data_IF_938029267122
#
_entry.id   IF_938029267122
#
_cell.length_a   1.000
_cell.length_b   1.000
_cell.length_c   1.000
_cell.angle_alpha   90.00
_cell.angle_beta   90.00
_cell.angle_gamma   90.00
#
_symmetry.space_group_name_H-M   'P 1'
#
loop_
_entity.id
_entity.type
_entity.pdbx_description
1 polymer ?
#
# COMPACT_ATOMS: atom_id res chain seq x y z
N UNK A 1 17.54 7.26 -5.48
CA UNK A 1 16.65 6.76 -5.96
C UNK A 1 15.45 6.60 -5.36
N UNK A 2 13.86 6.82 -6.04
CA UNK A 2 12.88 6.69 -5.43
C UNK A 2 11.89 5.55 -5.61
N UNK A 3 11.56 4.91 -4.59
CA UNK A 3 11.57 3.13 -4.89
C UNK A 3 9.48 3.25 -3.99
N UNK A 4 8.65 2.32 -5.34
CA UNK A 4 7.43 2.02 -4.40
C UNK A 4 6.93 1.21 -4.58
N UNK A 5 6.25 0.56 -3.99
CA UNK A 5 5.98 -0.94 -3.56
C UNK A 5 4.54 -0.96 -3.39
N UNK A 6 3.75 -1.94 -3.18
CA UNK A 6 2.10 -2.27 -2.64
C UNK A 6 2.03 -3.23 -2.54
N UNK A 7 0.97 -3.82 -1.88
CA UNK A 7 0.62 -5.28 -1.72
C UNK A 7 0.97 -5.87 -1.25
N UNK A 8 2.43 -6.28 -0.48
CA UNK A 8 2.80 -7.40 0.15
C UNK A 8 2.22 -8.25 0.95
N UNK A 9 0.76 -8.19 1.50
CA UNK A 9 -0.09 -8.62 2.12
C UNK A 9 0.46 -9.66 3.47
N UNK A 10 1.43 -9.15 3.85
CA UNK A 10 2.38 -10.02 5.13
C UNK A 10 1.36 -10.56 5.71
N UNK A 11 1.49 -11.99 6.09
CA UNK A 11 0.59 -12.69 7.13
C UNK A 11 -0.62 -13.36 6.51
N UNK A 12 -0.64 -13.19 5.22
CA UNK A 12 -1.34 -13.68 4.24
C UNK A 12 -0.81 -15.46 3.88
N UNK A 13 -2.29 -16.38 3.85
CA UNK A 13 -1.37 -17.44 3.02
C UNK A 13 -1.65 -18.68 4.70
N UNK A 14 -0.87 -19.24 4.61
CA UNK A 14 -0.06 -20.47 5.50
C UNK A 14 1.15 -19.66 6.53
N UNK A 15 1.47 -20.09 7.73
CA UNK A 15 3.22 -19.61 8.04
C UNK A 15 3.95 -19.89 7.05
N UNK A 16 4.13 -20.62 6.52
CA UNK A 16 5.47 -21.07 5.75
C UNK A 16 5.79 -19.75 4.10
N UNK A 17 4.07 -19.78 4.01
CA UNK A 17 4.41 -18.50 2.80
C UNK A 17 4.41 -17.03 3.17
N UNK A 18 3.64 -16.55 4.01
CA UNK A 18 3.58 -15.71 4.78
C UNK A 18 5.39 -15.49 5.27
N UNK A 19 6.10 -16.17 6.05
CA UNK A 19 7.52 -15.98 6.51
C UNK A 19 8.25 -15.86 4.96
N UNK A 20 8.34 -16.47 4.32
CA UNK A 20 8.79 -16.64 2.72
C UNK A 20 8.52 -15.29 2.03
N UNK A 21 7.48 -14.35 2.44
CA UNK A 21 6.84 -13.52 1.11
C UNK A 21 7.70 -12.09 2.21
N UNK A 22 7.57 -12.26 3.73
CA UNK A 22 8.34 -11.56 4.67
C UNK A 22 9.70 -11.91 4.77
N UNK A 23 10.75 -12.61 4.27
CA UNK A 23 11.86 -12.58 4.05
C UNK A 23 12.54 -11.72 2.77
N UNK A 24 11.49 -12.49 1.49
CA UNK A 24 11.95 -11.50 0.43
C UNK A 24 11.56 -10.49 0.54
N UNK A 25 10.64 -9.89 1.31
CA UNK A 25 10.37 -8.25 1.31
C UNK A 25 11.47 -7.70 2.22
N UNK A 26 12.07 -8.20 3.26
CA UNK A 26 13.45 -7.68 3.41
C UNK A 26 14.23 -7.78 2.87
N UNK A 27 14.46 -8.64 2.11
CA UNK A 27 15.67 -8.51 0.99
C UNK A 27 15.70 -7.81 -0.16
N UNK A 28 14.45 -6.96 -0.57
CA UNK A 28 14.17 -6.20 -1.42
C UNK A 28 14.43 -4.78 -0.60
N UNK A 29 13.70 -4.71 0.87
CA UNK A 29 14.44 -3.59 1.27
C UNK A 29 16.06 -3.08 1.49
N UNK A 30 16.83 -4.68 1.87
CA UNK A 30 17.91 -4.27 1.58
C UNK A 30 19.03 -3.71 0.91
N UNK A 31 18.43 -4.07 -0.50
CA UNK A 31 18.85 -3.76 -2.12
C UNK A 31 18.37 -2.05 -2.37
N UNK A 32 17.09 -2.07 -2.61
CA UNK A 32 16.70 -0.47 -2.58
C UNK A 32 17.56 0.40 -1.61
N UNK A 33 17.34 0.07 -0.58
CA UNK A 33 18.13 0.65 0.65
C UNK A 33 19.57 1.40 -0.04
N UNK A 34 20.15 0.49 -0.31
CA UNK A 34 21.52 0.83 -1.02
C UNK A 34 21.64 2.53 -1.72
N UNK A 35 20.58 2.51 -2.55
CA UNK A 35 20.48 4.10 -2.73
C UNK A 35 19.55 4.75 -3.06
N UNK A 36 18.19 4.22 -1.95
CA UNK A 36 17.26 5.09 -1.91
C UNK A 36 17.26 6.46 -1.12
N UNK A 37 16.38 7.15 -2.08
CA UNK A 37 16.66 9.16 -1.08
C UNK A 37 15.04 8.42 -0.46
N UNK A 38 14.40 8.06 -1.20
CA UNK A 38 12.76 7.41 -0.31
C UNK A 38 12.59 6.05 -0.84
N UNK A 39 11.88 5.46 0.45
CA UNK A 39 11.16 4.64 -0.02
C UNK A 39 9.53 4.33 0.14
N UNK A 40 8.62 4.40 -1.08
CA UNK A 40 7.43 4.25 -0.61
C UNK A 40 6.43 2.87 -0.55
N UNK A 41 5.99 3.13 0.74
CA UNK A 41 4.89 1.57 0.58
C UNK A 41 3.24 1.84 0.54
N UNK A 42 3.01 1.92 -0.55
CA UNK A 42 1.96 2.33 -1.33
C UNK A 42 0.70 1.46 -0.97
N UNK A 43 0.51 1.26 0.43
CA UNK A 43 -1.11 0.22 1.34
C UNK A 43 -0.36 -0.96 0.56
N UNK A 44 -1.29 -1.59 1.60
CA UNK A 44 -1.65 -3.08 1.38
C UNK A 44 -0.17 -4.00 2.01
N UNK A 45 0.28 -3.19 3.21
CA UNK A 45 1.83 -3.97 3.00
C UNK A 45 1.56 -5.11 4.20
N UNK A 46 0.78 -5.11 5.59
CA UNK A 46 -0.02 -6.27 6.21
C UNK A 46 -1.25 -6.54 5.14
N UNK A 47 -1.31 -8.27 5.46
CA UNK A 47 -2.77 -8.39 5.07
C UNK A 47 -3.94 -8.17 5.88
N UNK A 48 -3.88 -8.06 7.13
CA UNK A 48 -4.55 -7.74 8.23
C UNK A 48 -3.36 -6.77 9.56
N UNK A 49 -3.89 -5.53 9.69
CA UNK A 49 -3.54 -4.63 10.68
C UNK A 49 -4.37 -4.01 11.47
N UNK A 50 -4.28 -4.22 12.69
CA UNK A 50 -5.19 -3.81 13.59
C UNK A 50 -4.43 -3.20 15.11
N UNK A 51 -4.22 -1.59 14.90
CA UNK A 51 -3.67 -1.42 16.52
C UNK A 51 -4.93 -1.28 17.43
N UNK A 52 -4.83 -1.85 18.65
CA UNK A 52 -4.73 -1.58 19.65
C UNK A 52 -4.27 -0.60 20.38
N UNK A 53 -4.87 -0.25 22.09
CA UNK A 53 -3.96 0.55 22.74
C UNK A 53 -2.45 0.29 23.12
N UNK A 54 -2.75 -0.89 23.41
CA UNK A 54 -1.63 -1.45 23.72
C UNK A 54 -1.06 -2.92 23.32
N UNK A 55 -1.89 -3.45 22.05
CA UNK A 55 -1.14 -4.34 21.07
C UNK A 55 -1.67 -4.34 19.95
N UNK A 56 -0.33 -5.49 19.54
CA UNK A 56 -0.56 -5.35 17.90
C UNK A 56 -0.34 -6.63 17.75
N UNK A 57 -0.91 -6.71 16.42
CA UNK A 57 -0.95 -8.32 15.27
C UNK A 57 0.33 -8.72 15.86
N UNK A 58 0.97 -9.94 16.26
CA UNK A 58 2.24 -10.65 16.69
C UNK A 58 2.66 -11.16 14.96
N UNK A 59 4.28 -11.40 14.92
CA UNK A 59 5.03 -11.32 13.76
C UNK A 59 5.43 -10.39 13.27
N UNK A 60 6.15 -10.46 11.89
CA UNK A 60 6.60 -9.64 11.36
C UNK A 60 7.74 -8.43 12.05
N UNK A 61 8.22 -9.38 12.94
CA UNK A 61 9.56 -9.10 13.63
C UNK A 61 10.62 -8.58 12.61
N UNK A 62 10.73 -9.46 11.18
CA UNK A 62 11.94 -9.05 10.50
C UNK A 62 11.67 -7.59 9.58
N UNK A 63 10.56 -7.79 9.06
CA UNK A 63 10.15 -6.49 8.44
C UNK A 63 9.81 -5.20 9.71
N UNK A 64 9.14 -5.31 10.63
CA UNK A 64 9.51 -4.31 11.60
C UNK A 64 10.87 -3.68 11.80
N UNK A 65 11.85 -4.63 12.40
CA UNK A 65 13.06 -4.51 12.55
C UNK A 65 13.72 -3.84 11.40
N UNK A 66 13.40 -4.36 10.43
CA UNK A 66 14.31 -3.87 9.09
C UNK A 66 13.99 -2.38 8.98
N UNK A 67 12.65 -2.19 8.66
CA UNK A 67 11.60 -0.82 8.83
C UNK A 67 12.74 0.20 9.39
N UNK A 68 12.83 -0.09 10.88
CA UNK A 68 13.45 1.08 11.83
C UNK A 68 14.77 0.66 11.81
N UNK A 69 15.76 -0.17 11.51
CA UNK A 69 16.98 -0.23 10.83
C UNK A 69 17.31 0.65 10.18
N UNK A 70 16.36 0.65 8.62
CA UNK A 70 16.44 1.66 7.48
C UNK A 70 16.26 3.19 7.78
N UNK A 71 15.02 3.31 9.09
CA UNK A 71 14.69 4.59 8.87
C UNK A 71 15.90 4.98 10.42
N UNK A 72 16.45 4.32 11.30
CA UNK A 72 17.65 4.79 12.13
C UNK A 72 19.07 5.16 11.20
N UNK A 73 19.19 4.08 10.34
CA UNK A 73 20.30 4.76 8.94
C UNK A 73 19.72 6.18 7.98
N UNK A 74 18.63 6.63 8.30
CA UNK A 74 18.50 7.93 7.92
C UNK A 74 17.55 7.75 6.74
N UNK A 75 17.16 6.41 5.99
CA UNK A 75 16.27 6.22 5.03
C UNK A 75 14.77 6.63 5.18
N UNK A 76 14.23 7.84 3.74
CA UNK A 76 12.72 8.42 4.32
C UNK A 76 12.17 6.95 3.62
N UNK A 77 10.99 6.26 5.15
CA UNK A 77 10.06 5.31 4.89
C UNK A 77 8.77 6.06 4.93
N UNK A 78 8.20 5.95 3.70
CA UNK A 78 6.70 6.57 3.61
C UNK A 78 5.50 5.58 3.64
N UNK A 79 4.75 5.26 4.60
CA UNK A 79 3.69 4.08 4.22
C UNK A 79 2.17 4.71 3.90
N UNK A 80 1.65 4.71 3.16
CA UNK A 80 0.20 4.58 2.54
C UNK A 80 -0.89 3.83 3.36
N UNK A 81 -1.54 3.88 3.71
CA UNK A 81 -2.73 3.29 4.47
C UNK A 81 -3.86 2.56 2.86
N UNK A 82 -3.41 1.72 3.09
CA UNK A 82 -4.34 0.14 2.17
C UNK A 82 -5.55 -0.18 2.72
N UNK A 83 -6.50 -0.69 2.01
CA UNK A 83 -7.85 -1.43 2.96
C UNK A 83 -7.45 -2.46 3.65
N UNK A 84 -6.92 -3.38 3.59
CA UNK A 84 -6.16 -4.00 4.83
C UNK A 84 -5.43 -4.03 5.85
N UNK A 85 -4.46 -2.69 5.97
CA UNK A 85 -4.21 -1.94 6.91
C UNK A 85 -4.50 -0.84 6.99
N UNK A 86 -5.86 -0.54 7.09
CA UNK A 86 -6.74 0.60 7.72
C UNK A 86 -6.60 0.92 9.00
N UNK A 87 -6.68 0.64 9.76
CA UNK A 87 -6.45 0.48 11.49
C UNK A 87 -4.96 0.62 11.86
N UNK A 88 -3.92 0.58 10.87
CA UNK A 88 -2.75 1.45 11.68
C UNK A 88 -3.03 2.53 12.38
N UNK A 89 -2.17 2.95 13.19
CA UNK A 89 -2.23 4.39 14.29
C UNK A 89 -0.85 4.90 14.27
N UNK A 90 -0.50 4.74 15.49
CA UNK A 90 1.14 5.57 15.49
C UNK A 90 2.37 4.50 15.50
N UNK A 91 1.62 3.46 15.62
CA UNK A 91 2.87 2.12 16.17
C UNK A 91 3.79 2.12 14.68
N UNK A 92 3.65 2.14 14.12
CA UNK A 92 4.60 2.47 12.45
C UNK A 92 5.74 3.48 13.07
N UNK A 93 5.16 4.56 12.90
CA UNK A 93 5.70 5.75 13.08
C UNK A 93 6.28 6.21 14.31
N UNK A 94 5.98 6.06 15.75
CA UNK A 94 6.76 5.62 16.80
C UNK A 94 7.93 4.42 17.06
N UNK A 95 7.87 3.83 16.40
CA UNK A 95 8.68 1.91 16.82
C UNK A 95 9.46 2.31 15.57
N UNK A 96 8.79 2.44 14.36
CA UNK A 96 9.72 1.94 13.47
C UNK A 96 10.14 3.06 12.25
N UNK A 97 10.01 4.21 12.91
CA UNK A 97 10.49 6.00 12.15
C UNK A 97 10.12 6.07 10.97
N UNK A 98 8.94 5.42 10.41
CA UNK A 98 8.08 4.83 8.98
C UNK A 98 6.83 6.57 9.20
N UNK A 99 6.95 7.51 7.83
CA UNK A 99 6.14 8.69 8.11
C UNK A 99 4.57 7.94 7.95
N UNK A 100 3.58 7.93 7.90
CA UNK A 100 2.17 7.12 7.89
C UNK A 100 1.38 8.26 7.02
N UNK A 101 0.55 8.35 6.30
CA UNK A 101 -0.60 8.73 5.50
C UNK A 101 -1.57 8.14 5.14
N UNK A 102 -2.79 8.54 6.07
CA UNK A 102 -3.96 8.59 5.62
C UNK A 102 -4.80 8.66 4.32
N UNK A 103 -4.22 9.61 3.97
CA UNK A 103 -4.86 10.26 2.69
C UNK A 103 -3.57 10.17 1.26
N UNK A 104 -4.19 10.16 0.37
CA UNK A 104 -2.99 10.14 -0.93
C UNK A 104 -2.70 11.77 -0.65
N UNK A 105 -1.50 11.17 -1.44
CA UNK A 105 0.15 12.93 -1.37
C UNK A 105 -0.04 13.01 -3.00
N UNK A 106 0.31 14.00 -2.89
CA UNK A 106 1.06 14.91 -4.04
C UNK A 106 2.30 14.95 -3.56
N UNK A 107 3.24 14.90 -4.49
CA UNK A 107 4.54 15.07 -3.83
C UNK A 107 5.23 15.67 -5.11
N UNK A 108 6.22 16.54 -4.63
CA UNK A 108 7.43 16.80 -5.84
C UNK A 108 8.70 15.66 -5.61
N UNK A 109 9.07 15.04 -6.34
CA UNK A 109 10.12 14.17 -6.58
C UNK A 109 10.86 14.23 -7.47
N UNK A 110 12.16 14.19 -7.73
CA UNK A 110 12.94 14.84 -8.51
C UNK A 110 12.52 15.60 -9.90
N UNK A 111 11.96 16.46 -9.39
CA UNK A 111 11.69 17.92 -10.20
C UNK A 111 10.32 17.35 -10.55
N UNK A 112 9.76 16.28 -10.93
CA UNK A 112 8.16 15.48 -11.38
C UNK A 112 7.32 15.80 -9.90
N UNK A 113 5.99 15.79 -10.74
CA UNK A 113 4.99 16.14 -9.70
C UNK A 113 3.97 14.63 -9.65
N UNK A 114 4.01 13.96 -8.67
CA UNK A 114 3.50 12.57 -8.49
C UNK A 114 2.42 12.63 -7.64
N UNK A 115 1.39 11.61 -8.05
CA UNK A 115 0.13 11.75 -6.85
C UNK A 115 0.51 10.25 -6.94
N UNK A 116 0.25 9.93 -5.39
CA UNK A 116 0.94 8.49 -4.69
C UNK A 116 -0.60 7.96 -3.94
N UNK A 117 -1.28 6.89 -4.43
CA UNK A 117 -2.76 6.65 -3.71
C UNK A 117 -2.64 5.30 -3.95
N UNK A 118 -2.91 4.27 -2.70
CA UNK A 118 -3.57 3.06 -2.84
C UNK A 118 -4.40 2.56 -3.78
N UNK A 119 -5.49 3.31 -3.73
CA UNK A 119 -6.38 3.21 -5.12
C UNK A 119 -7.94 2.51 -4.47
N UNK A 120 -7.83 2.21 -3.15
CA UNK A 120 -9.10 1.12 -3.08
C UNK A 120 -10.53 2.02 -2.65
N UNK A 121 -10.32 3.19 -2.61
CA UNK A 121 -11.16 4.56 -2.62
C UNK A 121 -11.63 5.67 -3.64
N UNK A 122 -10.54 5.27 -4.59
CA UNK A 122 -10.80 6.14 -6.06
C UNK A 122 -11.90 5.59 -6.96
N UNK A 123 -12.66 6.39 -7.23
CA UNK A 123 -14.20 6.53 -7.86
C UNK A 123 -14.85 5.19 -7.56
N UNK A 124 -15.07 5.63 -6.61
CA UNK A 124 -16.14 4.37 -5.88
C UNK A 124 -17.62 4.61 -6.31
N UNK A 125 -17.71 5.85 -7.02
CA UNK A 125 -18.91 5.63 -7.70
C UNK A 125 -20.41 5.68 -7.39
N UNK A 126 -21.14 4.87 -8.01
CA UNK A 126 -22.49 4.54 -7.84
C UNK A 126 -23.20 3.40 -6.57
N UNK A 127 -21.54 3.07 -5.64
CA UNK A 127 -21.47 1.71 -4.97
C UNK A 127 -22.08 2.02 -3.20
N UNK A 128 -23.15 2.55 -2.84
CA UNK A 128 -23.55 3.11 -1.49
C UNK A 128 -23.26 2.26 -0.72
N UNK A 129 -23.37 0.60 -0.76
CA UNK A 129 -22.80 0.09 0.12
C UNK A 129 -21.50 0.11 0.52
N UNK A 130 -20.68 -0.49 -0.46
CA UNK A 130 -19.03 -0.34 -0.17
C UNK A 130 -18.72 1.29 0.53
N UNK A 131 -19.27 2.42 0.08
CA UNK A 131 -19.07 3.51 0.69
C UNK A 131 -19.40 3.69 2.06
N UNK A 132 -20.73 3.35 2.24
CA UNK A 132 -20.76 3.11 3.29
C UNK A 132 -20.58 1.94 4.68
N UNK A 133 -19.47 0.94 4.29
CA UNK A 133 -19.09 0.31 4.38
C UNK A 133 -17.40 1.04 5.04
N UNK A 134 -16.99 1.51 3.75
CA UNK A 134 -15.73 2.58 3.81
C UNK A 134 -15.41 3.50 4.73
N UNK A 135 -17.05 4.14 4.62
CA UNK A 135 -16.95 5.44 6.13
C UNK A 135 -16.94 4.16 7.59
N UNK A 136 -17.77 3.65 7.27
CA UNK A 136 -17.67 2.55 8.98
C UNK A 136 -16.60 1.99 9.67
N UNK A 137 -15.39 1.68 8.21
CA UNK A 137 -14.25 1.20 8.85
C UNK A 137 -13.13 1.88 8.93
N UNK A 138 -13.27 3.32 8.34
CA UNK A 138 -12.33 4.52 8.32
C UNK A 138 -13.13 5.49 9.51
N UNK A 139 -13.96 4.94 10.10
CA UNK A 139 -14.51 5.76 11.61
C UNK A 139 -13.67 5.72 12.78
N UNK A 140 -13.25 6.64 12.83
CA UNK A 140 -12.32 7.47 14.46
C UNK A 140 -13.09 6.28 15.96
N UNK A 141 -14.41 7.05 15.53
CA UNK A 141 -14.91 6.23 16.84
C UNK A 141 -15.59 4.83 16.93
N UNK A 142 -15.97 4.49 15.42
CA UNK A 142 -16.25 2.66 15.19
C UNK A 142 -15.14 1.86 15.61
N UNK A 143 -13.79 2.57 15.27
CA UNK A 143 -12.33 1.35 15.52
C UNK A 143 -12.34 1.73 17.28
N UNK A 144 -12.16 2.98 17.48
CA UNK A 144 -12.11 3.09 19.39
C UNK A 144 -13.49 1.84 19.81
N UNK A 145 -14.70 1.93 20.03
CA UNK A 145 -15.85 1.34 20.21
C UNK A 145 -15.10 -0.11 20.10
N UNK A 146 -14.96 -0.58 18.98
CA UNK A 146 -14.63 -1.89 18.35
C UNK A 146 -13.23 -2.48 19.58
N UNK A 147 -12.46 -1.47 19.36
CA UNK A 147 -10.84 -2.14 20.14
C UNK A 147 -11.84 -1.74 22.06
N UNK A 148 -12.70 -1.48 22.25
CA UNK A 148 -12.85 -1.48 23.53
C UNK A 148 -13.53 -2.83 23.51
N UNK A 149 -14.61 -2.98 22.87
CA UNK A 149 -15.94 -3.97 23.23
C UNK A 149 -15.18 -5.70 22.94
N UNK A 150 -14.68 -5.65 21.66
CA UNK A 150 -13.73 -7.20 21.01
C UNK A 150 -12.62 -7.41 21.12
N UNK A 151 -12.19 -8.71 21.92
CA UNK A 151 -11.11 -9.21 22.12
C UNK A 151 -10.17 -9.30 20.93
N UNK A 152 -8.61 -8.69 21.25
CA UNK A 152 -7.93 -8.96 19.79
C UNK A 152 -7.43 -10.00 19.13
N UNK A 153 -7.68 -11.61 19.63
CA UNK A 153 -7.57 -12.27 19.25
C UNK A 153 -8.72 -13.00 18.18
N UNK A 154 -10.35 -12.54 18.63
CA UNK A 154 -11.28 -12.37 17.86
C UNK A 154 -10.97 -11.14 16.51
N UNK A 155 -10.78 -10.18 16.79
CA UNK A 155 -10.55 -8.78 16.01
C UNK A 155 -9.70 -9.61 14.93
N UNK A 156 -8.55 -10.68 15.46
CA UNK A 156 -7.49 -10.73 14.26
C UNK A 156 -8.08 -11.92 13.61
N UNK A 157 -8.53 -13.04 14.20
CA UNK A 157 -8.99 -14.17 13.61
C UNK A 157 -10.37 -13.43 12.62
N UNK A 158 -10.81 -12.13 12.71
CA UNK A 158 -11.85 -11.95 11.95
C UNK A 158 -11.17 -11.19 10.68
N UNK A 159 -10.66 -10.32 11.13
CA UNK A 159 -9.91 -9.33 10.37
C UNK A 159 -8.72 -10.98 8.72
N UNK A 160 -8.09 -12.03 9.71
CA UNK A 160 -7.47 -12.54 8.68
C UNK A 160 -8.64 -13.50 7.74
N UNK A 161 -9.85 -14.41 8.32
CA UNK A 161 -11.03 -14.89 7.31
C UNK A 161 -11.41 -13.84 6.35
N UNK A 162 -11.70 -12.20 7.23
CA UNK A 162 -12.23 -10.97 5.40
C UNK A 162 -11.19 -10.94 4.79
N UNK A 163 -9.61 -10.73 5.02
CA UNK A 163 -8.92 -10.50 3.98
C UNK A 163 -9.06 -11.29 2.77
N UNK A 164 -9.31 -12.92 3.46
CA UNK A 164 -8.63 -14.38 2.87
C UNK A 164 -10.04 -13.98 1.74
N UNK A 165 -11.10 -13.71 2.38
CA UNK A 165 -12.30 -13.51 1.79
C UNK A 165 -12.09 -12.65 0.29
N UNK A 166 -11.82 -11.59 0.40
CA UNK A 166 -11.53 -10.63 -0.34
C UNK A 166 -10.20 -10.70 -1.14
N UNK A 167 -9.06 -11.25 -1.17
CA UNK A 167 -8.16 -11.65 -1.81
C UNK A 167 -8.78 -12.84 -2.59
N UNK A 168 -9.72 -14.04 -2.07
CA UNK A 168 -9.94 -15.27 -3.29
C UNK A 168 -10.77 -14.69 -4.25
N UNK A 169 -11.64 -13.36 -4.22
CA UNK A 169 -12.62 -12.17 -4.89
C UNK A 169 -11.88 -12.22 -6.17
N UNK A 170 -10.53 -11.15 -5.51
CA UNK A 170 -9.63 -10.77 -6.72
C UNK A 170 -9.03 -11.96 -7.61
N UNK A 171 -8.88 -13.13 -6.98
CA UNK A 171 -8.01 -13.94 -7.67
C UNK A 171 -9.00 -14.71 -8.76
N UNK A 172 -10.34 -14.73 -8.51
CA UNK A 172 -11.11 -15.22 -9.09
C UNK A 172 -11.33 -14.20 -11.11
N UNK A 173 -11.56 -13.17 -10.50
CA UNK A 173 -11.56 -11.78 -11.88
C UNK A 173 -10.10 -11.98 -12.32
N UNK A 174 -10.48 -12.12 -13.68
CA UNK A 174 -9.48 -12.39 -15.04
C UNK A 174 -9.03 -10.10 -14.47
N UNK A 175 -8.00 -10.28 -14.07
CA UNK A 175 -7.67 -8.74 -13.91
C UNK A 175 -7.41 -8.14 -15.44
N UNK A 176 -7.61 -7.77 -16.44
CA UNK A 176 -7.03 -6.83 -17.47
C UNK A 176 -6.68 -5.31 -17.40
N UNK A 177 -6.46 -4.84 -18.51
CA UNK A 177 -5.97 -3.58 -18.96
C UNK A 177 -7.58 -2.82 -18.57
N UNK A 178 -8.49 -3.43 -19.01
CA UNK A 178 -9.41 -2.91 -18.96
C UNK A 178 -10.55 -2.73 -17.52
N UNK A 179 -9.47 -3.50 -16.90
CA UNK A 179 -10.11 -3.66 -15.19
C UNK A 179 -9.88 -2.60 -14.49
N UNK A 180 -8.57 -1.72 -15.21
CA UNK A 180 -7.87 -0.56 -14.60
C UNK A 180 -8.25 0.97 -15.38
N UNK A 181 -9.33 0.61 -15.97
CA UNK A 181 -9.34 2.00 -16.96
C UNK A 181 -10.37 3.13 -15.61
N UNK A 182 -11.21 2.17 -14.41
CA UNK A 182 -11.97 3.54 -13.59
C UNK A 182 -10.86 4.06 -12.74
N UNK A 183 -9.76 3.57 -12.71
CA UNK A 183 -8.48 4.41 -11.69
C UNK A 183 -7.55 5.53 -12.77
N UNK A 184 -7.69 4.75 -14.38
CA UNK A 184 -7.29 5.65 -15.04
C UNK A 184 -8.26 6.73 -15.71
N UNK A 185 -9.15 6.61 -15.19
CA UNK A 185 -10.38 7.84 -15.36
C UNK A 185 -10.00 8.90 -14.56
N UNK A 186 -9.74 7.99 -13.02
CA UNK A 186 -9.70 9.36 -11.73
C UNK A 186 -8.12 9.62 -12.38
N UNK A 187 -7.15 9.58 -13.02
CA UNK A 187 -5.66 10.27 -12.78
C UNK A 187 -6.34 10.92 -13.85
N UNK A 188 -6.80 10.75 -15.53
CA UNK A 188 -7.55 12.00 -16.20
C UNK A 188 -8.01 12.66 -15.59
N UNK A 189 -8.78 12.65 -14.68
CA UNK A 189 -9.97 13.50 -14.31
C UNK A 189 -8.86 14.28 -12.83
N UNK A 190 -8.26 13.49 -11.73
CA UNK A 190 -7.28 14.68 -10.97
C UNK A 190 -6.49 15.09 -11.70
N UNK A 191 -5.68 14.99 -13.38
CA UNK A 191 -4.73 15.49 -13.94
C UNK A 191 -5.31 16.69 -14.25
N UNK A 192 -6.55 16.80 -14.53
CA UNK A 192 -7.63 18.12 -15.01
C UNK A 192 -7.72 19.35 -14.15
N UNK A 193 -7.62 18.65 -12.78
CA UNK A 193 -7.76 20.05 -11.68
C UNK A 193 -5.82 19.80 -11.46
N UNK A 194 -5.15 19.27 -11.48
CA UNK A 194 -4.15 19.17 -11.07
C UNK A 194 -2.99 19.17 -12.31
N UNK A 195 -2.71 20.69 -13.02
CA UNK A 195 -2.02 20.65 -14.32
C UNK A 195 -0.52 20.05 -14.35
N UNK A 196 -0.01 19.83 -13.28
CA UNK A 196 1.38 19.58 -13.02
C UNK A 196 1.58 18.21 -12.68
N UNK A 197 0.79 17.61 -12.69
CA UNK A 197 0.88 16.38 -12.34
C UNK A 197 1.67 15.28 -13.47
N UNK A 198 2.92 14.60 -13.70
CA UNK A 198 3.74 14.44 -13.98
C UNK A 198 3.24 12.54 -13.84
N UNK A 199 3.17 12.02 -12.96
CA UNK A 199 2.72 10.57 -12.59
C UNK A 199 2.00 10.67 -11.31
N UNK A 200 0.89 9.47 -11.83
CA UNK A 200 0.24 8.85 -10.86
C UNK A 200 0.46 7.48 -10.41
N UNK A 201 0.90 6.80 -8.53
CA UNK A 201 1.37 5.67 -8.33
C UNK A 201 0.05 5.13 -7.69
N UNK A 202 -0.35 3.97 -8.03
CA UNK A 202 -1.38 2.95 -7.95
C UNK A 202 -1.27 1.98 -7.08
N UNK A 203 -1.54 0.91 -6.06
CA UNK A 203 -1.63 -0.04 -5.84
C UNK A 203 -2.52 -0.61 -5.99
N UNK A 204 -3.62 -1.60 -4.92
CA UNK A 204 -4.80 -2.04 -4.86
C UNK A 204 -4.99 -3.13 -5.70
N UNK A 205 -4.62 -2.92 -7.31
CA UNK A 205 -5.41 -3.78 -8.20
C UNK A 205 -4.25 -5.13 -8.50
N UNK A 206 -3.66 -5.34 -7.64
CA UNK A 206 -2.48 -6.69 -7.66
C UNK A 206 -2.04 -6.50 -9.28
N UNK A 207 -1.88 -5.94 -10.27
CA UNK A 207 -1.78 -6.12 -11.40
C UNK A 207 -0.75 -4.94 -11.99
N UNK A 208 0.22 -5.26 -12.18
CA UNK A 208 1.46 -4.57 -12.42
C UNK A 208 1.39 -3.89 -14.05
N UNK A 209 1.13 -2.58 -14.57
CA UNK A 209 0.26 -2.03 -15.49
C UNK A 209 1.39 -0.50 -15.70
N UNK A 210 1.66 -0.32 -16.69
CA UNK A 210 2.42 1.23 -16.84
C UNK A 210 1.54 1.85 -17.88
N UNK A 211 1.07 2.54 -17.89
CA UNK A 211 -0.51 3.50 -18.73
C UNK A 211 0.55 4.81 -19.15
N UNK A 212 0.76 5.54 -20.39
CA UNK A 212 1.35 6.25 -20.62
C UNK A 212 0.66 6.97 -21.81
N UNK A 213 0.45 8.31 -21.51
CA UNK A 213 -0.52 9.38 -22.37
C UNK A 213 0.89 10.76 -22.54
N UNK A 214 0.09 11.95 -23.09
CA UNK A 214 1.07 12.29 -23.80
C UNK A 214 1.80 13.10 -22.59
N UNK A 215 1.08 13.41 -21.72
CA UNK A 215 1.16 14.09 -20.23
C UNK A 215 0.83 13.83 -19.23
N UNK A 216 0.25 12.39 -19.03
CA UNK A 216 0.36 11.52 -17.78
C UNK A 216 0.90 10.62 -18.14
N UNK A 217 1.53 10.22 -16.93
CA UNK A 217 1.71 8.38 -16.77
C UNK A 217 1.34 7.50 -15.53
N UNK A 218 0.95 6.75 -15.36
CA UNK A 218 -0.18 5.97 -14.45
C UNK A 218 0.65 4.68 -14.44
N UNK A 219 1.44 4.36 -13.02
CA UNK A 219 1.76 2.84 -12.54
C UNK A 219 0.70 2.75 -11.82
N UNK A 220 0.83 1.22 -12.33
CA UNK A 220 -0.20 0.47 -11.30
C UNK A 220 0.79 -0.91 -10.56
N UNK A 221 1.30 -0.83 -9.57
CA UNK A 221 2.15 -1.53 -8.64
C UNK A 221 2.07 -3.26 -8.71
N UNK A 222 2.48 -4.45 -8.50
CA UNK A 222 2.25 -5.84 -8.36
C UNK A 222 1.90 -5.93 -6.98
N UNK A 223 1.25 -7.71 -6.46
CA UNK A 223 1.51 -7.78 -5.48
C UNK A 223 2.57 -8.67 -5.31
N UNK A 224 2.59 -9.46 -4.15
CA UNK A 224 4.29 -10.35 -3.77
C UNK A 224 4.01 -11.55 -4.59
N UNK A 225 2.87 -12.33 -4.70
CA UNK A 225 2.56 -13.87 -5.00
C UNK A 225 3.52 -14.57 -5.77
N UNK A 226 3.71 -13.80 -7.13
CA UNK A 226 4.54 -14.23 -7.79
C UNK A 226 6.13 -13.38 -8.40
N UNK A 227 5.92 -13.13 -9.56
CA UNK A 227 6.80 -11.98 -10.08
C UNK A 227 6.71 -10.47 -9.39
N UNK A 228 7.43 -10.05 -8.70
CA UNK A 228 7.29 -8.78 -7.93
C UNK A 228 8.00 -8.13 -8.85
N UNK A 229 6.94 -6.46 -9.30
CA UNK A 229 7.10 -5.71 -9.87
C UNK A 229 6.78 -4.12 -9.23
N UNK A 230 8.44 -3.43 -8.89
CA UNK A 230 8.42 -2.08 -8.19
C UNK A 230 8.40 -1.16 -9.25
N UNK A 231 7.81 0.28 -8.73
CA UNK A 231 8.42 1.31 -9.65
C UNK A 231 9.57 1.95 -8.76
N UNK A 232 10.65 2.26 -9.90
CA UNK A 232 11.62 2.92 -9.22
C UNK A 232 11.50 4.18 -10.37
N UNK A 233 11.88 5.12 -9.40
CA UNK A 233 12.52 6.87 -9.71
C UNK A 233 13.56 7.29 -10.03
N UNK A 234 14.05 7.54 -11.42
CA UNK A 234 15.61 8.10 -11.13
C UNK A 234 15.99 9.69 -10.81
N UNK A 235 17.17 10.31 -10.46
CA UNK A 235 17.27 11.61 -10.31
C UNK A 235 17.36 12.13 -11.50
N UNK A 236 16.79 12.03 -12.49
CA UNK A 236 16.19 12.57 -13.69
C UNK A 236 14.50 12.59 -14.03
N UNK A 237 13.65 12.35 -12.91
CA UNK A 237 12.28 12.12 -13.13
C UNK A 237 12.07 11.30 -13.66
N UNK A 238 12.54 10.05 -14.16
CA UNK A 238 12.24 8.93 -14.59
C UNK A 238 12.05 8.03 -13.99
N UNK A 239 10.15 7.24 -14.51
CA UNK A 239 10.21 6.57 -13.68
C UNK A 239 9.83 4.91 -14.36
N UNK A 240 9.78 3.91 -14.02
CA UNK A 240 9.87 2.77 -14.97
C UNK A 240 9.34 1.37 -13.58
N UNK A 241 8.56 0.41 -13.83
CA UNK A 241 8.43 -0.87 -13.17
C UNK A 241 9.58 -1.60 -13.45
N UNK A 242 10.23 -2.03 -12.81
CA UNK A 242 11.46 -2.98 -12.58
C UNK A 242 10.86 -4.36 -11.91
N UNK A 243 11.46 -5.32 -11.81
CA UNK A 243 11.23 -6.85 -11.84
C UNK A 243 12.84 -7.26 -10.31
N UNK A 244 11.52 -7.47 -9.59
CA UNK A 244 12.51 -8.03 -8.37
C UNK A 244 12.93 -9.94 -7.90
#
# INVERSE_FOLDING_TARGET
MYYFTSDVHLGAGDETFSRRTEQRFVKWLDKVAEDADAIFLVGDIFDFWFEYGRVIPKGFVRVLGKLAELTDRGVKIYFFIGNHDMWCRDYLEKECGVKTFFKPQHMTLAGKEVFIAHGDNMNVGNQPMLRLMNTCFRSRILRKLFSWCVHPDLALKFGQWWSGKSRKSHLKDHITPSSLEFLIDYARDYKRHNTTTDYVVFGHMHYPYDHAEEHLRVLFLSNWDAEVKYAAMDRDGRISLKTF
#
